data_IF_350204302535
#
_entry.id   IF_350204302535
#
_cell.length_a   1.000
_cell.length_b   1.000
_cell.length_c   1.000
_cell.angle_alpha   90.00
_cell.angle_beta   90.00
_cell.angle_gamma   90.00
#
_symmetry.space_group_name_H-M   'P 1'
#
loop_
_entity.id
_entity.type
_entity.pdbx_description
1 polymer ?
#
# COMPACT_ATOMS: atom_id res chain seq x y z
N UNK A 1 -36.10 49.82 -12.55
CA UNK A 1 -37.68 49.07 -12.85
C UNK A 1 -37.06 48.01 -13.75
N UNK A 2 -35.92 46.90 -13.43
CA UNK A 2 -36.58 45.45 -13.79
C UNK A 2 -37.57 44.96 -14.78
N UNK A 3 -36.93 44.36 -15.79
CA UNK A 3 -36.44 43.02 -15.26
C UNK A 3 -35.63 41.96 -16.10
N UNK A 4 -34.74 41.47 -15.83
CA UNK A 4 -34.02 40.40 -17.18
C UNK A 4 -34.75 39.23 -16.97
N UNK A 5 -34.67 38.69 -18.27
CA UNK A 5 -35.00 37.87 -18.91
C UNK A 5 -34.30 36.62 -19.32
N UNK A 6 -34.20 35.48 -18.33
CA UNK A 6 -33.21 34.15 -18.42
C UNK A 6 -34.14 33.79 -19.74
N UNK A 7 -33.39 32.49 -20.43
CA UNK A 7 -34.62 31.65 -21.88
C UNK A 7 -34.91 30.90 -20.57
N UNK A 8 -35.77 30.00 -21.12
CA UNK A 8 -36.01 28.82 -20.23
C UNK A 8 -35.39 27.43 -20.96
N UNK A 9 -34.83 26.66 -19.82
CA UNK A 9 -33.90 25.51 -19.86
C UNK A 9 -34.55 24.49 -20.50
N UNK A 10 -34.15 24.34 -21.49
CA UNK A 10 -35.12 22.91 -21.80
C UNK A 10 -34.80 21.97 -21.00
N UNK A 11 -36.28 21.12 -20.96
CA UNK A 11 -36.48 19.64 -19.93
C UNK A 11 -35.75 18.50 -21.15
N UNK A 12 -34.27 18.15 -20.64
CA UNK A 12 -34.06 16.89 -21.36
C UNK A 12 -34.57 15.62 -20.79
N UNK A 13 -35.61 14.93 -21.74
CA UNK A 13 -35.82 13.80 -21.44
C UNK A 13 -35.37 12.60 -20.51
N UNK A 14 -34.57 12.57 -20.48
CA UNK A 14 -33.41 11.88 -19.89
C UNK A 14 -31.94 11.98 -19.43
N UNK A 15 -31.88 12.63 -18.48
CA UNK A 15 -30.97 12.79 -17.51
C UNK A 15 -30.39 12.39 -16.50
N UNK A 16 -29.61 11.78 -15.19
CA UNK A 16 -29.25 11.69 -14.20
C UNK A 16 -29.27 13.19 -13.38
N UNK A 17 -30.26 13.38 -12.79
CA UNK A 17 -30.86 14.93 -12.17
C UNK A 17 -29.82 14.45 -10.51
N UNK A 18 -28.72 15.04 -10.29
CA UNK A 18 -27.94 14.94 -9.04
C UNK A 18 -28.06 16.23 -8.22
N UNK A 19 -28.84 15.83 -6.92
CA UNK A 19 -29.42 16.52 -6.50
C UNK A 19 -28.03 17.92 -5.75
N UNK A 20 -28.50 18.67 -6.18
CA UNK A 20 -27.70 20.31 -5.80
C UNK A 20 -27.75 20.20 -4.19
N UNK A 21 -27.06 19.72 -3.62
CA UNK A 21 -26.53 20.33 -1.97
C UNK A 21 -26.79 21.34 -1.53
N UNK A 22 -27.43 22.11 -0.34
CA UNK A 22 -27.20 23.16 -0.50
C UNK A 22 -25.96 23.92 0.31
N UNK A 23 -25.12 24.92 -0.23
CA UNK A 23 -24.16 25.40 -0.06
C UNK A 23 -24.02 25.97 1.38
N UNK A 24 -23.39 25.21 2.93
CA UNK A 24 -22.98 25.46 3.77
C UNK A 24 -21.79 26.31 3.47
N UNK A 25 -21.86 27.95 4.70
CA UNK A 25 -20.74 28.30 4.49
C UNK A 25 -20.16 27.65 5.62
N UNK A 26 -18.84 26.97 5.20
CA UNK A 26 -17.76 26.74 6.28
C UNK A 26 -16.92 27.79 6.67
N UNK A 27 -17.27 28.21 7.85
CA UNK A 27 -15.85 29.54 8.61
C UNK A 27 -14.89 28.64 8.59
N UNK A 28 -13.64 28.93 8.34
CA UNK A 28 -12.75 28.61 8.74
C UNK A 28 -11.91 29.15 10.10
N UNK A 29 -12.56 28.47 10.86
CA UNK A 29 -11.05 28.96 12.69
C UNK A 29 -10.17 28.11 12.55
N UNK A 30 -9.06 28.10 12.33
CA UNK A 30 -7.92 27.19 12.67
C UNK A 30 -7.37 27.91 14.07
N UNK A 31 -8.12 26.48 14.90
CA UNK A 31 -7.11 26.67 16.30
C UNK A 31 -6.29 25.27 16.46
N UNK A 32 -5.96 24.96 16.77
CA UNK A 32 -4.86 23.69 16.64
C UNK A 32 -4.62 23.80 18.53
N UNK A 33 -5.76 22.85 18.92
CA UNK A 33 -5.26 22.24 20.47
C UNK A 33 -4.30 21.38 20.85
N UNK A 34 -3.84 21.62 21.62
CA UNK A 34 -2.85 20.12 21.66
C UNK A 34 -3.00 19.35 22.58
N UNK A 35 -2.88 17.70 22.45
CA UNK A 35 -3.27 16.83 22.95
C UNK A 35 -2.37 16.80 24.07
N UNK A 36 -2.75 17.53 25.61
CA UNK A 36 -2.02 16.92 26.41
C UNK A 36 -2.20 15.45 26.74
N UNK A 37 -1.13 14.36 26.84
CA UNK A 37 -0.64 13.22 27.27
C UNK A 37 0.41 13.27 28.49
N UNK A 38 -0.41 13.13 29.53
CA UNK A 38 0.12 13.10 31.15
C UNK A 38 -0.61 13.15 32.23
N UNK A 39 -0.51 11.93 33.22
CA UNK A 39 0.45 11.70 33.87
C UNK A 39 -0.52 10.40 34.55
N UNK A 40 0.72 9.53 35.23
CA UNK A 40 1.17 8.98 36.20
C UNK A 40 -0.45 8.50 37.07
N UNK A 41 -0.37 7.12 36.98
CA UNK A 41 -0.16 5.94 38.15
C UNK A 41 -1.09 6.06 39.64
N UNK A 42 -1.57 5.11 39.89
CA UNK A 42 -2.00 4.69 40.86
C UNK A 42 -1.06 4.25 41.69
N UNK A 43 -0.45 5.14 43.06
CA UNK A 43 0.36 4.28 43.80
C UNK A 43 -0.23 4.97 45.34
N UNK A 44 -1.29 4.10 45.56
CA UNK A 44 -1.66 4.13 47.17
C UNK A 44 -1.48 3.29 48.11
N UNK A 45 -0.17 3.91 48.26
CA UNK A 45 0.79 3.54 49.38
C UNK A 45 1.91 4.31 50.15
N UNK A 46 1.67 6.02 49.60
CA UNK A 46 2.83 6.35 50.63
C UNK A 46 1.64 7.59 51.23
N UNK A 47 2.05 6.79 52.56
CA UNK A 47 1.27 7.29 54.18
C UNK A 47 2.43 7.61 55.22
N UNK A 48 3.15 8.49 54.87
CA UNK A 48 3.49 9.41 56.01
C UNK A 48 4.21 7.58 57.24
N UNK A 49 5.73 8.12 57.19
CA UNK A 49 6.55 7.69 58.27
C UNK A 49 7.81 8.46 58.61
N UNK A 50 7.79 10.17 59.06
CA UNK A 50 9.11 11.03 59.48
C UNK A 50 9.12 10.32 60.06
N UNK A 51 10.98 9.81 60.14
CA UNK A 51 12.38 9.38 60.80
C UNK A 51 13.06 9.83 60.23
N UNK A 52 13.95 10.43 60.79
CA UNK A 52 15.67 10.74 60.29
C UNK A 52 16.29 9.83 60.74
N UNK A 53 16.89 9.35 60.16
CA UNK A 53 18.02 8.70 60.29
C UNK A 53 18.86 8.33 58.57
N UNK A 54 19.92 9.10 58.13
CA UNK A 54 20.79 9.12 57.05
C UNK A 54 22.18 8.06 57.44
N UNK A 55 22.04 6.84 57.55
CA UNK A 55 23.63 6.08 57.35
C UNK A 55 23.85 6.12 55.43
N UNK A 56 24.47 7.07 54.97
CA UNK A 56 25.52 7.06 54.01
C UNK A 56 25.74 5.47 54.28
N UNK A 57 25.70 4.26 53.16
CA UNK A 57 25.72 3.33 53.04
C UNK A 57 26.59 3.27 51.77
N UNK A 58 28.18 3.76 51.59
CA UNK A 58 28.85 3.80 50.75
C UNK A 58 29.00 2.06 50.09
N UNK A 59 28.50 2.19 48.84
CA UNK A 59 28.17 1.16 47.92
C UNK A 59 29.14 0.09 47.53
N UNK A 60 30.36 0.30 48.25
CA UNK A 60 31.70 -0.91 47.93
C UNK A 60 32.10 -1.61 48.81
N UNK A 61 31.18 -2.71 49.64
CA UNK A 61 31.77 -3.77 50.31
C UNK A 61 30.59 -5.30 50.01
N UNK A 62 29.71 -5.31 48.65
CA UNK A 62 28.92 -6.15 48.52
C UNK A 62 29.22 -7.11 47.50
N UNK A 63 30.90 -7.47 47.08
CA UNK A 63 31.45 -7.75 46.12
C UNK A 63 32.30 -9.14 46.75
N UNK A 64 31.87 -9.23 48.03
CA UNK A 64 33.10 -10.84 48.24
C UNK A 64 31.97 -11.69 48.28
N UNK A 65 32.66 -12.66 47.98
CA UNK A 65 31.99 -14.21 48.12
C UNK A 65 32.05 -14.67 49.20
N UNK A 66 31.01 -15.02 50.21
CA UNK A 66 30.80 -15.52 51.78
C UNK A 66 31.76 -16.28 51.20
N UNK A 67 33.08 -16.44 52.02
CA UNK A 67 33.99 -17.37 52.18
C UNK A 67 33.27 -18.68 52.50
N UNK A 68 33.24 -19.78 52.20
CA UNK A 68 32.35 -21.15 52.84
C UNK A 68 32.66 -21.57 54.17
N UNK A 69 34.02 -20.74 54.59
CA UNK A 69 34.17 -21.18 56.49
C UNK A 69 33.37 -20.61 57.67
N UNK A 70 31.98 -19.68 56.84
CA UNK A 70 31.45 -18.84 57.58
C UNK A 70 30.35 -19.27 58.41
N UNK A 71 29.74 -20.04 57.18
CA UNK A 71 28.65 -20.55 57.41
C UNK A 71 28.29 -21.69 57.80
N UNK A 72 29.99 -22.56 57.75
CA UNK A 72 30.16 -23.91 58.46
C UNK A 72 29.49 -24.29 60.24
N UNK A 73 29.72 -22.48 60.69
CA UNK A 73 29.90 -22.64 62.48
C UNK A 73 28.80 -22.15 63.19
N UNK A 74 27.04 -21.81 62.56
CA UNK A 74 26.35 -21.90 63.40
C UNK A 74 25.31 -23.17 63.39
N UNK A 75 25.34 -23.87 64.30
CA UNK A 75 24.50 -24.92 64.65
C UNK A 75 22.90 -24.32 64.19
N UNK A 76 22.53 -23.23 64.27
CA UNK A 76 20.74 -23.13 64.12
C UNK A 76 20.84 -22.96 62.60
N UNK A 77 21.95 -22.60 62.03
CA UNK A 77 22.05 -22.63 60.46
C UNK A 77 21.80 -23.96 59.76
N UNK A 78 22.38 -24.84 60.22
CA UNK A 78 22.32 -26.05 59.72
C UNK A 78 21.24 -27.15 59.79
N UNK A 79 20.50 -26.48 61.32
CA UNK A 79 19.13 -27.34 61.38
C UNK A 79 18.19 -26.76 60.17
N UNK A 80 18.52 -25.17 60.28
CA UNK A 80 17.06 -24.54 59.25
C UNK A 80 17.28 -24.66 57.53
N UNK A 81 18.76 -25.08 57.47
CA UNK A 81 19.39 -25.60 55.97
C UNK A 81 18.08 -27.32 56.04
N UNK A 82 18.72 -28.01 56.95
CA UNK A 82 18.36 -29.84 56.68
C UNK A 82 16.76 -29.64 57.18
N UNK A 83 16.11 -28.84 57.93
CA UNK A 83 14.57 -28.93 57.41
C UNK A 83 13.79 -28.18 56.61
N UNK A 84 14.62 -27.21 55.93
CA UNK A 84 14.32 -26.71 54.74
C UNK A 84 14.11 -27.54 53.51
N UNK A 85 15.18 -28.60 53.24
CA UNK A 85 15.42 -29.83 52.75
C UNK A 85 14.57 -31.06 52.43
N UNK A 86 14.45 -30.92 53.97
CA UNK A 86 13.04 -32.62 54.42
C UNK A 86 11.68 -31.96 53.87
N UNK A 87 11.36 -30.42 53.84
CA UNK A 87 10.08 -29.99 53.84
C UNK A 87 10.23 -29.78 51.90
N UNK A 88 11.28 -29.70 51.27
CA UNK A 88 11.23 -28.85 49.91
C UNK A 88 13.27 -29.44 49.28
N UNK A 89 13.31 -30.43 48.34
CA UNK A 89 14.29 -30.92 47.97
C UNK A 89 14.75 -29.83 47.00
N UNK A 90 14.18 -28.80 46.15
CA UNK A 90 14.08 -28.08 45.12
C UNK A 90 14.39 -26.53 45.94
N UNK A 91 14.05 -26.45 47.32
CA UNK A 91 14.01 -25.24 47.94
C UNK A 91 15.52 -24.07 47.12
N UNK A 92 16.73 -24.64 46.95
CA UNK A 92 17.73 -23.95 46.91
C UNK A 92 17.85 -23.92 45.59
N UNK A 93 16.91 -24.39 44.16
CA UNK A 93 16.99 -24.12 42.90
C UNK A 93 16.78 -23.24 42.41
N UNK A 94 17.31 -21.85 42.59
CA UNK A 94 16.80 -20.76 42.09
C UNK A 94 17.91 -20.64 40.66
N UNK A 95 18.41 -20.78 40.48
CA UNK A 95 18.83 -20.66 38.92
C UNK A 95 18.39 -21.25 38.11
N UNK A 96 17.72 -22.76 38.05
CA UNK A 96 17.00 -23.41 37.13
C UNK A 96 15.57 -22.61 36.75
N UNK A 97 14.93 -22.42 37.55
CA UNK A 97 13.91 -21.62 37.38
C UNK A 97 13.99 -20.31 36.85
N UNK A 98 15.07 -19.66 37.47
CA UNK A 98 15.55 -18.42 36.50
C UNK A 98 15.82 -18.56 34.83
N UNK A 99 16.45 -19.63 34.49
CA UNK A 99 16.50 -20.24 33.59
C UNK A 99 15.02 -20.92 32.41
N UNK A 100 14.53 -21.05 33.36
CA UNK A 100 13.21 -21.50 32.72
C UNK A 100 12.57 -20.63 32.40
N UNK A 101 12.51 -19.03 33.61
CA UNK A 101 11.31 -18.04 33.00
C UNK A 101 12.17 -17.29 31.79
N UNK A 102 13.76 -17.41 31.74
CA UNK A 102 14.51 -16.49 30.89
C UNK A 102 14.41 -16.97 29.42
N UNK A 103 14.47 -18.44 29.28
CA UNK A 103 14.22 -19.12 28.14
C UNK A 103 13.04 -18.59 27.44
N UNK A 104 11.87 -18.67 28.52
CA UNK A 104 10.20 -18.89 28.01
C UNK A 104 10.04 -17.33 27.21
N UNK A 105 10.52 -16.50 28.27
CA UNK A 105 10.40 -14.81 27.80
C UNK A 105 11.14 -14.35 26.43
N UNK A 106 12.46 -15.55 26.18
CA UNK A 106 13.41 -14.86 25.32
C UNK A 106 12.57 -16.02 24.17
N UNK A 107 11.79 -17.29 24.27
CA UNK A 107 11.07 -17.32 23.30
C UNK A 107 9.75 -16.97 22.93
N UNK A 108 9.23 -16.35 23.63
CA UNK A 108 7.90 -15.43 23.15
C UNK A 108 8.48 -14.26 22.66
N UNK A 109 9.50 -13.71 23.20
CA UNK A 109 10.03 -12.20 22.25
C UNK A 109 10.36 -12.83 21.30
N UNK A 110 10.96 -13.75 20.76
CA UNK A 110 11.59 -14.33 19.48
C UNK A 110 10.02 -14.74 18.82
N UNK A 111 9.16 -15.07 19.28
CA UNK A 111 7.99 -15.14 18.22
C UNK A 111 6.85 -14.07 18.37
N UNK A 112 7.06 -13.43 18.82
CA UNK A 112 6.37 -12.08 18.36
C UNK A 112 7.28 -10.91 17.86
N UNK A 113 8.31 -10.85 17.82
CA UNK A 113 9.65 -10.44 16.70
C UNK A 113 8.94 -10.88 15.41
N UNK A 114 8.94 -12.29 15.33
CA UNK A 114 8.45 -12.93 14.02
C UNK A 114 7.03 -12.28 13.43
N UNK A 115 6.12 -12.47 14.34
CA UNK A 115 5.07 -12.33 14.09
C UNK A 115 5.01 -10.71 13.28
N UNK A 116 5.52 -10.13 14.07
CA UNK A 116 6.40 -8.52 13.76
C UNK A 116 6.68 -8.16 12.51
N UNK A 117 8.24 -9.12 12.37
CA UNK A 117 8.47 -9.10 11.26
C UNK A 117 7.79 -9.42 9.59
N UNK A 118 6.61 -10.65 10.09
CA UNK A 118 5.62 -11.01 9.55
C UNK A 118 4.72 -10.00 8.80
N UNK A 119 4.27 -9.20 9.89
CA UNK A 119 3.16 -8.46 9.53
C UNK A 119 3.66 -7.00 8.98
N UNK A 120 5.06 -6.49 8.80
CA UNK A 120 5.82 -5.59 7.94
C UNK A 120 6.36 -6.02 6.61
N UNK A 121 6.63 -7.52 6.81
CA UNK A 121 6.62 -8.03 5.13
C UNK A 121 6.07 -8.83 4.83
N UNK A 122 4.61 -8.45 5.21
CA UNK A 122 3.07 -8.84 4.87
C UNK A 122 3.18 -8.00 3.63
N UNK A 123 4.22 -8.35 2.33
CA UNK A 123 3.72 -7.97 0.71
C UNK A 123 2.42 -9.25 0.20
N UNK A 124 2.76 -10.25 1.54
CA UNK A 124 1.29 -10.63 1.49
C UNK A 124 -0.11 -10.89 1.35
N UNK A 125 -0.13 -9.72 2.10
CA UNK A 125 -1.42 -8.84 2.29
C UNK A 125 -1.31 -8.03 1.94
N UNK A 126 -1.40 -7.43 0.73
CA UNK A 126 -1.80 -6.12 -0.02
C UNK A 126 -3.50 -5.97 -0.17
N UNK A 127 -3.67 -4.67 0.45
CA UNK A 127 -5.20 -4.60 0.66
C UNK A 127 -5.64 -4.73 -0.28
N UNK A 128 -7.32 -5.76 -0.73
CA UNK A 128 -7.87 -5.84 -1.58
C UNK A 128 -8.64 -5.05 -2.66
N UNK A 129 -8.62 -3.53 -2.51
CA UNK A 129 -8.83 -2.60 -3.25
C UNK A 129 -7.89 -1.62 -3.66
N UNK A 130 -6.72 -1.30 -3.13
CA UNK A 130 -5.78 -0.93 -3.12
C UNK A 130 -5.20 -0.76 -4.54
N UNK A 131 -4.64 -2.16 -5.28
CA UNK A 131 -4.29 -2.08 -6.51
C UNK A 131 -5.32 -1.50 -7.26
N UNK A 132 -6.71 -1.57 -7.54
CA UNK A 132 -7.16 -1.21 -8.44
C UNK A 132 -7.60 -0.30 -8.22
N UNK A 133 -7.71 1.01 -7.27
CA UNK A 133 -7.56 2.00 -6.96
C UNK A 133 -6.41 3.32 -7.47
N UNK A 134 -5.35 2.32 -7.71
CA UNK A 134 -3.67 2.91 -7.89
C UNK A 134 -3.73 2.38 -9.75
N UNK A 135 -4.27 1.53 -10.07
CA UNK A 135 -4.75 1.07 -11.68
C UNK A 135 -5.51 2.27 -12.57
N UNK A 136 -7.35 2.37 -11.64
CA UNK A 136 -8.37 3.63 -11.97
C UNK A 136 -7.11 4.73 -12.13
N UNK A 137 -6.58 5.63 -10.92
CA UNK A 137 -5.50 6.49 -10.96
C UNK A 137 -4.39 6.90 -12.12
N UNK A 138 -4.22 5.54 -12.36
CA UNK A 138 -3.12 5.66 -13.81
C UNK A 138 -3.98 5.55 -15.01
N UNK A 139 -5.21 5.20 -15.14
CA UNK A 139 -5.84 5.18 -16.57
C UNK A 139 -6.50 6.24 -16.73
N UNK A 140 -7.00 7.13 -15.07
CA UNK A 140 -7.33 8.81 -15.57
C UNK A 140 -6.49 9.63 -16.25
N UNK A 141 -5.01 9.25 -15.09
CA UNK A 141 -4.18 10.32 -15.47
C UNK A 141 -3.87 10.14 -17.29
N UNK A 142 -3.59 9.10 -17.69
CA UNK A 142 -3.72 8.58 -19.09
C UNK A 142 -4.83 9.61 -20.16
N UNK A 143 -6.03 9.37 -19.82
CA UNK A 143 -7.06 10.16 -20.13
C UNK A 143 -7.36 11.41 -20.29
N UNK A 144 -6.41 11.99 -19.07
CA UNK A 144 -6.46 13.14 -18.77
C UNK A 144 -5.15 14.13 -20.23
N UNK A 145 -4.30 13.74 -19.46
CA UNK A 145 -2.99 13.56 -21.29
C UNK A 145 -3.70 13.74 -22.29
N UNK A 146 -4.44 12.76 -22.56
CA UNK A 146 -4.86 12.59 -23.59
C UNK A 146 -5.86 13.75 -24.27
N UNK A 147 -6.70 14.41 -23.59
CA UNK A 147 -7.59 15.36 -23.53
C UNK A 147 -6.82 16.63 -23.15
N UNK A 148 -6.02 16.95 -22.51
CA UNK A 148 -4.91 18.00 -23.14
C UNK A 148 -4.16 18.04 -24.16
N UNK A 149 -3.56 16.84 -24.50
CA UNK A 149 -3.03 16.88 -25.92
C UNK A 149 -3.96 17.54 -26.64
N UNK A 150 -5.00 16.63 -26.59
CA UNK A 150 -6.25 17.07 -28.08
C UNK A 150 -6.54 18.75 -27.92
N UNK A 151 -6.59 19.04 -27.04
CA UNK A 151 -6.88 20.74 -26.52
C UNK A 151 -5.13 21.40 -27.09
N UNK A 152 -4.03 21.21 -26.79
CA UNK A 152 -3.32 21.93 -27.37
C UNK A 152 -2.94 22.18 -28.46
N UNK A 153 -3.34 20.45 -29.31
CA UNK A 153 -3.38 20.46 -30.62
C UNK A 153 -4.64 21.40 -31.49
N UNK A 154 -5.56 21.43 -30.56
CA UNK A 154 -6.64 22.46 -31.58
C UNK A 154 -5.96 23.77 -31.39
N UNK A 155 -5.38 24.26 -30.24
CA UNK A 155 -5.19 25.68 -30.16
C UNK A 155 -3.97 25.79 -31.37
N UNK A 156 -2.85 25.13 -31.58
CA UNK A 156 -2.06 25.16 -32.54
C UNK A 156 -2.69 25.30 -33.89
N UNK A 157 -3.37 24.17 -34.20
CA UNK A 157 -3.87 24.46 -35.41
C UNK A 157 -5.00 25.83 -34.92
N UNK A 158 -5.63 26.44 -34.66
CA UNK A 158 -6.00 28.08 -34.18
C UNK A 158 -4.74 28.93 -34.75
N UNK A 159 -3.31 28.69 -34.15
CA UNK A 159 -2.58 29.66 -34.28
C UNK A 159 -1.45 29.49 -35.48
N UNK A 160 -1.57 28.59 -36.11
CA UNK A 160 -0.71 27.91 -36.82
C UNK A 160 -1.15 28.94 -37.95
N UNK A 161 -2.57 29.33 -38.47
CA UNK A 161 -2.54 30.41 -39.52
C UNK A 161 -2.49 31.47 -39.83
N UNK A 162 -1.81 31.90 -38.20
CA UNK A 162 -1.13 33.22 -37.92
C UNK A 162 0.06 32.78 -38.19
N UNK A 163 1.02 32.05 -37.88
CA UNK A 163 2.01 31.86 -37.82
C UNK A 163 3.14 31.06 -39.01
N UNK A 164 2.00 30.92 -40.30
CA UNK A 164 2.13 30.01 -41.17
C UNK A 164 3.60 30.18 -41.93
N UNK A 165 4.09 31.45 -42.42
CA UNK A 165 5.43 32.06 -42.58
C UNK A 165 6.79 31.87 -41.79
N UNK A 166 6.29 31.55 -40.50
CA UNK A 166 7.66 31.45 -39.86
C UNK A 166 7.85 29.74 -39.28
N UNK A 167 9.30 29.91 -39.64
CA UNK A 167 9.55 28.53 -39.34
C UNK A 167 9.58 27.47 -37.99
N UNK A 168 9.20 26.15 -37.78
CA UNK A 168 8.30 25.54 -37.04
C UNK A 168 9.90 24.57 -36.10
N UNK A 169 10.29 25.60 -35.45
CA UNK A 169 10.85 24.19 -34.20
C UNK A 169 10.54 23.57 -33.29
N UNK A 170 11.61 21.93 -33.42
CA UNK A 170 10.67 21.13 -32.80
C UNK A 170 11.98 20.47 -32.00
N UNK A 171 11.79 20.53 -30.41
CA UNK A 171 12.81 20.13 -29.60
C UNK A 171 13.12 18.37 -29.39
N UNK A 172 14.03 17.84 -29.24
CA UNK A 172 14.17 16.59 -29.56
C UNK A 172 13.24 15.49 -28.21
N UNK A 173 12.72 16.34 -27.23
CA UNK A 173 11.96 15.46 -26.72
C UNK A 173 10.75 15.24 -26.75
N UNK A 174 10.22 16.65 -27.60
CA UNK A 174 9.08 16.78 -28.29
C UNK A 174 8.92 15.83 -29.48
N UNK A 175 9.57 15.58 -30.01
CA UNK A 175 9.73 15.01 -31.23
C UNK A 175 9.56 13.01 -30.49
N UNK A 176 10.30 12.60 -29.25
CA UNK A 176 10.00 11.40 -28.90
C UNK A 176 9.26 11.46 -27.97
N UNK A 177 8.36 12.93 -27.60
CA UNK A 177 6.97 12.59 -27.09
C UNK A 177 5.75 12.30 -28.68
N UNK A 178 5.65 12.80 -29.81
CA UNK A 178 4.89 12.44 -30.33
C UNK A 178 5.17 10.90 -31.18
N UNK A 179 6.30 10.68 -31.16
CA UNK A 179 6.80 9.32 -31.71
C UNK A 179 5.90 8.46 -30.20
N UNK A 180 6.28 8.40 -29.37
CA UNK A 180 5.39 7.99 -28.39
C UNK A 180 4.09 7.46 -28.54
N UNK A 181 3.66 8.87 -28.36
CA UNK A 181 2.32 9.08 -28.63
C UNK A 181 1.27 8.04 -30.12
N UNK A 182 2.18 8.26 -31.66
CA UNK A 182 1.81 7.76 -32.55
C UNK A 182 1.82 5.78 -32.17
N UNK A 183 2.85 5.11 -31.22
CA UNK A 183 2.94 3.93 -30.94
C UNK A 183 2.17 3.59 -30.61
N UNK A 184 1.36 4.83 -29.11
CA UNK A 184 0.46 4.13 -28.26
C UNK A 184 -0.64 3.85 -29.21
N UNK A 185 -1.46 4.92 -30.15
CA UNK A 185 -2.59 4.95 -31.19
C UNK A 185 -2.09 3.84 -31.88
N UNK A 186 -0.97 3.50 -32.68
CA UNK A 186 -0.93 2.25 -33.13
C UNK A 186 -1.28 0.58 -32.49
N UNK A 187 -0.78 0.96 -31.23
CA UNK A 187 -0.88 -0.30 -30.26
C UNK A 187 -2.36 -0.35 -30.06
N UNK A 188 -3.09 0.35 -29.97
CA UNK A 188 -4.71 0.52 -29.33
C UNK A 188 -5.57 0.31 -30.63
N UNK A 189 -5.50 0.70 -32.19
CA UNK A 189 -5.58 0.28 -33.18
C UNK A 189 -5.85 -1.30 -33.15
N UNK A 190 -4.66 -1.48 -33.20
CA UNK A 190 -4.13 -3.50 -33.13
C UNK A 190 -5.64 -4.07 -32.11
N UNK A 191 -5.17 -3.68 -30.65
CA UNK A 191 -5.89 -4.18 -29.70
C UNK A 191 -7.74 -4.02 -29.94
N UNK A 192 -8.08 -2.90 -30.24
CA UNK A 192 -9.34 -2.40 -30.68
C UNK A 192 -9.62 -3.82 -32.27
N UNK A 193 -9.06 -3.61 -32.95
CA UNK A 193 -9.28 -4.36 -34.00
C UNK A 193 -9.20 -6.04 -33.54
N UNK A 194 -8.18 -6.45 -32.97
CA UNK A 194 -8.36 -7.92 -31.94
C UNK A 194 -9.79 -7.83 -31.34
N UNK A 195 -9.94 -7.04 -30.31
CA UNK A 195 -11.26 -7.35 -29.83
C UNK A 195 -12.27 -7.47 -30.85
N UNK A 196 -12.53 -6.43 -31.47
CA UNK A 196 -13.71 -6.45 -32.29
C UNK A 196 -13.74 -7.64 -33.12
N UNK A 197 -12.44 -8.25 -33.87
CA UNK A 197 -12.53 -9.65 -34.12
C UNK A 197 -12.82 -10.69 -33.10
N UNK A 198 -12.94 -10.39 -31.72
CA UNK A 198 -13.34 -11.45 -30.39
C UNK A 198 -14.56 -11.10 -30.21
N UNK A 199 -15.05 -10.27 -31.00
CA UNK A 199 -16.42 -9.41 -29.83
C UNK A 199 -17.48 -10.46 -30.40
N UNK A 200 -18.02 -11.12 -29.90
CA UNK A 200 -19.07 -12.13 -30.34
C UNK A 200 -20.48 -11.37 -30.62
N UNK A 201 -20.71 -10.04 -30.02
CA UNK A 201 -21.70 -9.25 -30.04
C UNK A 201 -21.80 -8.80 -31.80
N UNK A 202 -20.52 -8.25 -32.05
CA UNK A 202 -20.22 -7.60 -33.24
C UNK A 202 -20.76 -8.98 -34.61
N UNK A 203 -20.25 -10.02 -34.27
CA UNK A 203 -20.40 -11.44 -35.07
C UNK A 203 -22.45 -11.76 -35.45
N UNK A 204 -22.44 -11.88 -36.45
CA UNK A 204 -23.66 -12.30 -36.63
C UNK A 204 -23.89 -14.24 -36.53
N UNK A 205 -22.89 -14.96 -36.21
CA UNK A 205 -22.41 -16.44 -35.99
C UNK A 205 -21.71 -16.93 -34.72
N UNK A 206 -22.30 -17.38 -34.12
CA UNK A 206 -20.98 -17.81 -32.34
C UNK A 206 -20.23 -18.43 -32.95
N UNK A 207 -19.55 -18.87 -34.41
CA UNK A 207 -18.51 -19.62 -34.66
C UNK A 207 -17.59 -19.12 -34.08
N UNK A 208 -17.11 -17.76 -33.97
CA UNK A 208 -16.07 -17.32 -33.66
C UNK A 208 -15.89 -17.48 -32.27
N UNK A 209 -17.03 -17.59 -31.40
CA UNK A 209 -16.62 -18.22 -29.65
C UNK A 209 -16.53 -19.74 -29.81
N UNK A 210 -17.00 -20.83 -30.89
CA UNK A 210 -16.72 -22.03 -31.28
C UNK A 210 -15.30 -22.65 -31.37
N UNK A 211 -15.20 -21.42 -31.99
CA UNK A 211 -13.20 -21.61 -32.84
C UNK A 211 -12.78 -21.05 -31.55
N UNK A 212 -12.78 -20.18 -30.46
CA UNK A 212 -11.98 -20.33 -29.63
C UNK A 212 -11.93 -20.73 -28.15
N UNK A 213 -12.78 -21.71 -27.82
CA UNK A 213 -13.08 -22.93 -27.60
C UNK A 213 -12.63 -23.68 -27.75
N UNK A 214 -12.65 -24.50 -28.76
CA UNK A 214 -12.13 -25.04 -29.69
C UNK A 214 -10.16 -24.91 -29.47
N UNK A 215 -10.30 -23.93 -29.66
CA UNK A 215 -8.29 -23.28 -29.25
C UNK A 215 -7.74 -23.48 -28.09
N UNK A 216 -8.91 -23.18 -27.38
CA UNK A 216 -8.54 -23.39 -25.87
C UNK A 216 -8.65 -24.83 -25.72
N UNK A 217 -9.02 -25.64 -25.55
CA UNK A 217 -8.57 -27.19 -25.45
C UNK A 217 -7.99 -27.73 -26.44
N UNK A 218 -7.44 -27.45 -27.50
CA UNK A 218 -6.42 -27.64 -28.35
C UNK A 218 -5.17 -27.79 -28.03
N UNK A 219 -5.09 -26.35 -27.17
CA UNK A 219 -3.52 -25.74 -26.34
C UNK A 219 -2.70 -25.16 -27.70
N UNK A 220 -3.96 -24.96 -28.84
CA UNK A 220 -3.37 -23.70 -30.01
C UNK A 220 -2.92 -22.37 -29.53
N UNK A 221 -2.37 -22.41 -28.67
CA UNK A 221 -2.26 -21.22 -28.09
C UNK A 221 -1.28 -19.91 -28.80
N UNK A 222 -1.35 -19.84 -29.99
CA UNK A 222 -1.17 -18.77 -30.91
C UNK A 222 -2.48 -17.81 -31.18
N UNK A 223 -2.83 -17.58 -30.06
CA UNK A 223 -3.28 -16.24 -29.73
C UNK A 223 -2.40 -15.33 -29.06
N UNK A 224 -2.21 -14.84 -30.65
CA UNK A 224 -1.65 -13.39 -30.57
C UNK A 224 -0.42 -12.88 -31.53
N UNK A 225 0.08 -14.15 -32.19
CA UNK A 225 1.18 -13.70 -33.27
C UNK A 225 0.89 -13.86 -34.64
N UNK A 226 -0.06 -14.96 -35.44
CA UNK A 226 -0.97 -15.20 -36.24
C UNK A 226 -1.32 -13.61 -37.38
N UNK A 227 -1.63 -12.57 -36.76
CA UNK A 227 -2.18 -11.55 -38.09
C UNK A 227 -1.01 -10.93 -38.37
N UNK A 228 0.51 -11.14 -37.82
CA UNK A 228 1.54 -10.07 -38.22
C UNK A 228 1.93 -10.45 -39.55
N UNK A 229 1.90 -12.28 -40.03
CA UNK A 229 2.69 -12.96 -40.94
C UNK A 229 1.72 -13.01 -42.46
N UNK A 230 0.51 -12.43 -42.33
CA UNK A 230 -0.34 -12.66 -43.68
C UNK A 230 -0.08 -11.44 -44.45
N UNK A 231 0.54 -10.63 -43.98
CA UNK A 231 0.93 -9.10 -44.75
C UNK A 231 2.39 -8.74 -45.70
N UNK A 232 3.05 -9.78 -45.22
CA UNK A 232 4.52 -10.03 -46.03
C UNK A 232 4.96 -10.73 -46.91
N UNK A 233 3.95 -11.43 -47.60
CA UNK A 233 3.72 -11.87 -48.75
C UNK A 233 4.46 -11.17 -49.94
N UNK A 234 5.33 -10.97 -50.74
CA UNK A 234 4.88 -9.95 -52.06
C UNK A 234 4.07 -11.12 -52.87
N UNK A 235 3.16 -9.93 -53.42
CA UNK A 235 1.93 -10.19 -54.22
C UNK A 235 2.83 -10.34 -55.67
N UNK A 236 3.24 -11.66 -56.22
CA UNK A 236 3.96 -12.17 -57.78
C UNK A 236 2.97 -12.20 -58.75
N UNK A 237 3.20 -10.63 -59.55
CA UNK A 237 2.81 -9.97 -60.58
C UNK A 237 2.78 -11.20 -61.61
N UNK A 238 1.77 -11.76 -61.99
CA UNK A 238 1.68 -12.94 -63.03
C UNK A 238 0.99 -12.05 -64.15
N UNK A 239 1.98 -11.56 -65.03
CA UNK A 239 1.59 -10.95 -66.47
C UNK A 239 1.33 -11.69 -67.52
N UNK A 240 -0.10 -11.32 -67.93
CA UNK A 240 -0.31 -12.12 -69.06
C UNK A 240 -1.98 -11.68 -69.69
#
# INVERSE_FOLDING_TARGET
MSTGDNPPTSKRPFGLSFPSKPKSKITTTSTLAPVNRSCLAAAAFCLDDDDDATPTISSTKFNKPPTSSRLACNPKAQRDIEEALEQDPTIFEYDEIHEQVSSTVQQEQKREEKKRLERETNTFRQPKYVTGLLEKSKVREKEYEKVLERRIQREREQEGDLFADKEVFVTSGYKAKLAERQADLEREKLEDKREALLNVLQQDNMDAFYRFQLKLRTGDATILEESEKVKTEPFKSTEK
#
